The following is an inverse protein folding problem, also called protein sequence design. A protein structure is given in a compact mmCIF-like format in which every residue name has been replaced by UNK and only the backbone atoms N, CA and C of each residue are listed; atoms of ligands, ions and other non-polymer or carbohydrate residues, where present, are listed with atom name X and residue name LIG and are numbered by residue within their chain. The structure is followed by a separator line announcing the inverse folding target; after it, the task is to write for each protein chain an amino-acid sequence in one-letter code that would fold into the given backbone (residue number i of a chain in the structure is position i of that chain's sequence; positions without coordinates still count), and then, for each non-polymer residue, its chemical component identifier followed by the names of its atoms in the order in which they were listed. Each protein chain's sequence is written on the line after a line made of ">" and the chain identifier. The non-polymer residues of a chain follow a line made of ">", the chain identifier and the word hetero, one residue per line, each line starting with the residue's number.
data_IF_463057652237
#
_entry.id   IF_463057652237
#
_cell.length_a   1.000
_cell.length_b   1.000
_cell.length_c   1.000
_cell.angle_alpha   90.00
_cell.angle_beta   90.00
_cell.angle_gamma   90.00
#
_symmetry.space_group_name_H-M   'P 1'
#
loop_
_entity.id
_entity.type
_entity.pdbx_description
1 polymer ?
#
# COMPACT_ATOMS: atom_id res chain seq x y z
N UNK A 1 -37.21 -2.49 -0.36
CA UNK A 1 -37.68 -3.68 -0.42
C UNK A 1 -36.35 -4.46 -0.71
N UNK A 2 -35.72 -4.71 -0.23
CA UNK A 2 -34.10 -6.06 -0.38
C UNK A 2 -34.91 -7.19 -1.40
N UNK A 3 -34.62 -6.88 -2.80
CA UNK A 3 -34.39 -7.77 -3.43
C UNK A 3 -33.16 -9.44 -3.14
N UNK A 4 -34.09 -10.51 -2.55
CA UNK A 4 -33.19 -11.88 -2.57
C UNK A 4 -32.77 -12.67 -4.25
N UNK A 5 -31.44 -13.35 -4.07
CA UNK A 5 -31.63 -13.94 -5.30
C UNK A 5 -31.99 -15.40 -4.20
N UNK A 6 -33.00 -16.79 -5.61
CA UNK A 6 -32.97 -17.62 -4.75
C UNK A 6 -31.94 -18.78 -5.65
N UNK A 7 -30.97 -19.07 -4.27
CA UNK A 7 -30.77 -20.74 -4.93
C UNK A 7 -31.54 -22.25 -4.97
N UNK A 8 -31.52 -22.38 -5.77
CA UNK A 8 -32.02 -24.06 -5.46
C UNK A 8 -31.57 -25.14 -6.15
N UNK A 9 -31.08 -26.18 -4.76
CA UNK A 9 -30.64 -27.24 -5.11
C UNK A 9 -31.12 -28.05 -4.95
N UNK A 10 -31.70 -29.28 -5.77
CA UNK A 10 -32.37 -30.12 -5.23
C UNK A 10 -34.02 -30.18 -4.73
N UNK A 11 -34.29 -30.17 -3.29
CA UNK A 11 -35.16 -29.91 -2.11
C UNK A 11 -34.41 -28.62 -1.57
N UNK A 12 -33.41 -28.41 -2.06
CA UNK A 12 -32.66 -26.97 -1.08
C UNK A 12 -33.26 -25.92 -1.49
N UNK A 13 -33.81 -24.76 -0.95
CA UNK A 13 -34.32 -23.34 -0.60
C UNK A 13 -33.38 -22.27 0.00
N UNK A 14 -32.63 -21.62 -1.09
CA UNK A 14 -32.23 -20.97 -0.20
C UNK A 14 -31.89 -19.09 -0.76
N UNK A 15 -33.08 -18.11 0.41
CA UNK A 15 -32.62 -16.84 -0.39
C UNK A 15 -31.19 -15.93 -0.11
N UNK A 16 -30.52 -15.45 -0.63
CA UNK A 16 -29.55 -14.69 -0.56
C UNK A 16 -29.90 -13.48 -0.32
N UNK A 17 -29.35 -12.52 0.51
CA UNK A 17 -29.62 -10.99 0.80
C UNK A 17 -28.83 -10.20 -0.55
N UNK A 18 -29.49 -9.60 -1.00
CA UNK A 18 -28.30 -8.76 -1.96
C UNK A 18 -28.14 -7.20 -1.32
N UNK A 19 -26.92 -7.95 -1.45
CA UNK A 19 -25.81 -5.74 -0.97
C UNK A 19 -25.45 -5.40 -2.84
N UNK A 20 -26.14 -3.65 -2.51
CA UNK A 20 -25.79 -3.41 -3.59
C UNK A 20 -24.78 -1.95 -3.21
N UNK A 21 -23.48 -1.82 -3.94
CA UNK A 21 -23.04 -0.67 -3.68
C UNK A 21 -23.03 0.24 -4.34
N UNK A 22 -22.79 1.92 -3.66
CA UNK A 22 -22.73 2.89 -4.47
C UNK A 22 -23.25 2.85 -5.85
N UNK A 23 -21.90 2.34 -6.61
CA UNK A 23 -21.78 2.45 -8.18
C UNK A 23 -23.00 1.09 -8.89
N UNK A 24 -24.12 1.35 -8.10
CA UNK A 24 -24.99 -0.11 -8.44
C UNK A 24 -24.78 -1.46 -9.02
N UNK A 25 -23.23 -1.70 -8.17
CA UNK A 25 -23.04 -3.29 -8.64
C UNK A 25 -23.80 -3.89 -7.34
N UNK A 26 -24.20 -5.48 -7.51
CA UNK A 26 -24.76 -6.00 -6.59
C UNK A 26 -23.60 -7.87 -6.33
N UNK A 27 -23.86 -7.71 -5.15
CA UNK A 27 -23.24 -8.70 -4.70
C UNK A 27 -24.60 -9.73 -4.09
N UNK A 28 -24.38 -10.51 -4.05
CA UNK A 28 -25.34 -11.53 -2.92
C UNK A 28 -24.27 -12.56 -2.05
N UNK A 29 -25.09 -11.97 -0.52
CA UNK A 29 -24.29 -12.80 0.41
C UNK A 29 -24.70 -14.24 0.51
N UNK A 30 -23.66 -15.42 0.21
CA UNK A 30 -23.34 -16.20 0.38
C UNK A 30 -23.17 -17.17 1.85
N UNK A 31 -23.08 -16.03 2.60
CA UNK A 31 -22.46 -16.30 3.86
C UNK A 31 -23.22 -17.98 4.60
N UNK A 32 -24.18 -18.36 4.57
CA UNK A 32 -24.94 -19.22 4.79
C UNK A 32 -25.28 -20.39 4.04
N UNK A 33 -24.44 -20.60 3.19
CA UNK A 33 -24.91 -21.55 1.96
C UNK A 33 -23.81 -22.82 2.73
N UNK A 34 -22.54 -23.00 3.11
CA UNK A 34 -21.68 -23.95 3.75
C UNK A 34 -22.96 -24.42 4.88
N UNK A 35 -23.13 -23.93 6.27
CA UNK A 35 -23.93 -23.85 7.29
C UNK A 35 -25.18 -24.80 6.63
N UNK A 36 -25.84 -24.49 6.27
CA UNK A 36 -27.34 -24.98 5.59
C UNK A 36 -27.56 -26.11 4.33
N UNK A 37 -26.66 -26.24 3.53
CA UNK A 37 -26.03 -27.14 2.83
C UNK A 37 -25.30 -28.14 2.74
N UNK A 38 -24.44 -27.74 3.22
CA UNK A 38 -22.76 -28.51 3.24
C UNK A 38 -22.14 -28.15 2.22
N UNK A 39 -22.36 -27.45 1.04
CA UNK A 39 -21.82 -26.97 -0.71
C UNK A 39 -21.16 -26.11 -0.36
N UNK A 40 -19.80 -25.56 -1.24
CA UNK A 40 -19.59 -24.17 -1.33
C UNK A 40 -19.74 -23.62 -2.91
N UNK A 41 -19.31 -22.70 -2.65
CA UNK A 41 -19.16 -21.85 -4.05
C UNK A 41 -17.68 -22.35 -4.66
N UNK A 42 -17.70 -22.51 -5.91
CA UNK A 42 -16.24 -22.73 -7.01
C UNK A 42 -16.13 -21.63 -7.58
N UNK A 43 -14.93 -20.74 -7.23
CA UNK A 43 -14.48 -19.19 -8.11
C UNK A 43 -13.35 -19.77 -7.86
N UNK A 44 -12.06 -20.11 -9.01
CA UNK A 44 -10.97 -20.16 -9.27
C UNK A 44 -10.27 -18.77 -9.77
N UNK A 45 -9.86 -18.31 -8.87
CA UNK A 45 -8.88 -17.07 -8.84
C UNK A 45 -9.75 -15.88 -8.26
N UNK A 46 -11.04 -16.23 -7.98
CA UNK A 46 -11.97 -15.31 -7.03
C UNK A 46 -12.61 -14.21 -8.19
N UNK A 47 -12.83 -14.35 -9.23
CA UNK A 47 -13.27 -13.69 -10.34
C UNK A 47 -14.59 -13.13 -10.31
N UNK A 48 -15.44 -13.82 -9.68
CA UNK A 48 -16.48 -13.12 -9.62
C UNK A 48 -17.05 -13.35 -7.87
N UNK A 49 -16.15 -12.97 -7.38
CA UNK A 49 -16.15 -13.32 -5.53
C UNK A 49 -15.78 -11.79 -4.77
N UNK A 50 -16.90 -11.06 -4.58
CA UNK A 50 -16.66 -9.82 -3.95
C UNK A 50 -15.99 -10.20 -2.25
N UNK A 51 -14.70 -10.24 -2.10
CA UNK A 51 -14.57 -10.14 -0.64
C UNK A 51 -14.57 -9.62 0.42
N UNK A 52 -15.56 -8.20 0.10
CA UNK A 52 -15.87 -7.53 1.05
C UNK A 52 -16.60 -6.11 1.10
N UNK A 53 -17.04 -5.46 1.16
CA UNK A 53 -17.25 -3.74 0.79
C UNK A 53 -16.19 -2.71 2.03
N UNK A 54 -16.43 -2.17 0.64
CA UNK A 54 -15.05 -1.17 0.98
C UNK A 54 -15.71 0.20 1.08
N UNK A 55 -15.08 1.53 1.85
CA UNK A 55 -15.44 3.22 1.52
C UNK A 55 -14.39 3.59 1.38
N UNK A 56 -13.52 2.89 0.86
CA UNK A 56 -11.96 3.14 0.70
C UNK A 56 -11.58 3.99 -1.06
N UNK A 57 -11.73 3.13 -2.05
CA UNK A 57 -11.84 3.39 -3.22
C UNK A 57 -12.84 2.88 -4.21
N UNK A 58 -12.86 4.19 -4.93
CA UNK A 58 -13.75 3.79 -6.27
C UNK A 58 -12.99 3.91 -7.58
N UNK A 59 -12.89 2.83 -8.18
CA UNK A 59 -12.42 3.10 -9.96
C UNK A 59 -13.87 2.44 -10.70
N UNK A 60 -13.71 3.50 -11.40
CA UNK A 60 -14.05 3.27 -13.22
C UNK A 60 -13.40 3.50 -13.97
N UNK A 61 -12.37 2.16 -14.59
CA UNK A 61 -11.63 2.27 -15.70
C UNK A 61 -12.40 2.78 -16.72
N UNK A 62 -13.42 2.01 -17.29
CA UNK A 62 -14.08 2.79 -18.76
C UNK A 62 -13.96 4.27 -18.87
N UNK A 63 -14.46 4.87 -17.40
CA UNK A 63 -14.62 6.61 -17.69
C UNK A 63 -13.88 7.48 -17.06
N UNK A 64 -12.14 6.43 -16.65
CA UNK A 64 -11.16 7.03 -16.61
C UNK A 64 -11.28 7.41 -14.93
N UNK A 65 -12.17 6.98 -14.15
CA UNK A 65 -12.36 8.19 -13.02
C UNK A 65 -11.68 7.07 -11.12
N UNK A 66 -11.34 7.74 -10.52
CA UNK A 66 -10.61 7.39 -9.86
C UNK A 66 -10.91 8.41 -8.16
N UNK A 67 -11.56 7.89 -6.93
CA UNK A 67 -11.56 8.58 -6.01
C UNK A 67 -11.47 8.14 -4.95
N UNK A 68 -10.76 8.72 -3.80
CA UNK A 68 -10.68 8.49 -2.21
C UNK A 68 -11.65 8.83 -1.46
N UNK A 69 -12.29 7.75 -0.68
CA UNK A 69 -13.44 8.41 0.16
C UNK A 69 -14.45 9.18 -0.43
N UNK A 70 -14.52 9.53 -1.42
CA UNK A 70 -15.37 10.22 -2.56
C UNK A 70 -14.63 11.56 -2.88
N UNK A 71 -13.17 11.86 -2.73
CA UNK A 71 -12.48 12.84 -3.46
C UNK A 71 -11.62 12.40 -4.82
N UNK A 72 -12.18 12.86 -5.62
CA UNK A 72 -11.97 12.93 -6.85
C UNK A 72 -9.94 13.06 -7.30
N UNK A 73 -9.45 12.06 -7.66
CA UNK A 73 -7.78 11.74 -7.75
C UNK A 73 -7.05 12.80 -8.13
N UNK A 74 -7.64 14.05 -9.01
CA UNK A 74 -7.27 14.87 -9.67
C UNK A 74 -7.37 16.09 -8.76
N UNK A 75 -8.05 15.94 -7.49
CA UNK A 75 -7.66 17.31 -7.07
C UNK A 75 -7.03 16.72 -5.90
N UNK A 76 -6.67 15.43 -5.14
CA UNK A 76 -5.93 15.08 -4.57
C UNK A 76 -4.47 15.18 -4.81
N UNK A 77 -4.75 15.02 -5.98
CA UNK A 77 -3.29 15.06 -7.04
C UNK A 77 -2.64 16.35 -6.66
N UNK A 78 -3.27 17.66 -7.57
CA UNK A 78 -3.15 18.53 -7.55
C UNK A 78 -3.30 19.69 -6.11
N UNK A 79 -3.60 18.87 -5.16
CA UNK A 79 -3.78 19.81 -3.99
C UNK A 79 -3.46 19.75 -2.40
N UNK A 80 -3.56 18.39 -2.39
CA UNK A 80 -2.65 17.80 -1.02
C UNK A 80 -1.29 17.04 -1.05
N UNK A 81 -0.86 16.53 0.08
CA UNK A 81 0.28 15.64 0.21
C UNK A 81 -0.31 14.38 -0.20
N UNK A 82 1.08 13.43 -0.14
CA UNK A 82 0.97 12.03 0.56
C UNK A 82 0.82 12.15 1.97
N UNK A 83 1.15 12.33 2.81
CA UNK A 83 0.65 12.54 3.99
C UNK A 83 -0.85 12.54 4.84
N UNK A 84 -1.40 13.60 3.80
CA UNK A 84 -3.03 14.26 4.00
C UNK A 84 -3.73 13.18 3.58
N UNK A 85 -3.53 12.86 2.21
CA UNK A 85 -4.02 11.96 1.54
C UNK A 85 -3.79 10.20 2.05
N UNK A 86 -2.58 9.67 2.88
CA UNK A 86 -2.91 8.91 3.74
C UNK A 86 -3.48 9.27 5.27
N UNK A 87 -3.82 10.14 5.26
CA UNK A 87 -4.62 10.20 6.49
C UNK A 87 -6.32 10.05 6.15
N UNK A 88 -6.61 10.73 4.77
CA UNK A 88 -8.07 10.79 4.18
C UNK A 88 -8.63 9.52 4.02
N UNK A 89 -7.32 8.08 3.79
CA UNK A 89 -7.40 6.93 3.43
C UNK A 89 -7.74 6.23 4.87
N UNK A 90 -6.93 6.49 5.69
CA UNK A 90 -7.10 5.44 7.04
C UNK A 90 -8.32 6.12 7.67
N UNK A 91 -8.66 7.51 8.02
CA UNK A 91 -9.41 7.76 8.89
C UNK A 91 -10.68 7.99 8.13
N UNK A 92 -11.16 8.68 7.02
CA UNK A 92 -12.19 8.44 6.23
C UNK A 92 -12.14 10.25 5.69
N UNK A 93 -11.56 10.84 6.07
CA UNK A 93 -12.12 12.09 6.19
C UNK A 93 -11.00 13.07 5.81
N UNK A 94 -10.67 14.24 5.35
CA UNK A 94 -9.58 15.34 5.20
C UNK A 94 -9.54 15.90 6.53
N UNK A 95 -7.93 15.84 7.03
CA UNK A 95 -7.63 16.34 8.03
C UNK A 95 -7.52 17.78 8.48
N UNK A 96 -8.04 18.45 9.73
CA UNK A 96 -8.27 19.47 9.93
C UNK A 96 -6.21 19.91 9.92
N UNK A 97 -6.01 21.27 9.60
CA UNK A 97 -4.54 21.47 10.16
C UNK A 97 -3.82 21.23 11.67
N UNK A 98 -4.55 21.19 12.19
CA UNK A 98 -3.93 20.55 13.51
C UNK A 98 -4.07 19.26 13.93
N UNK A 99 -4.64 18.28 13.08
CA UNK A 99 -4.83 16.61 12.97
C UNK A 99 -3.89 16.36 11.89
N UNK A 100 -3.31 17.16 10.57
CA UNK A 100 -2.36 16.83 9.83
C UNK A 100 -0.92 17.40 10.53
N UNK A 101 -0.68 18.23 11.38
CA UNK A 101 0.24 18.09 11.99
C UNK A 101 0.69 17.67 12.67
N UNK A 102 -0.36 17.15 14.11
CA UNK A 102 -0.08 15.84 14.32
C UNK A 102 0.67 14.50 14.01
N UNK A 103 -0.43 14.27 12.96
CA UNK A 103 -0.40 13.42 12.21
C UNK A 103 1.66 13.13 11.76
N UNK A 104 1.79 14.26 10.45
CA UNK A 104 3.26 14.34 10.57
C UNK A 104 4.23 14.16 11.38
N UNK A 105 3.87 15.05 12.72
CA UNK A 105 4.66 14.87 13.53
C UNK A 105 5.16 13.43 14.28
N UNK A 106 3.82 13.24 14.45
CA UNK A 106 4.27 11.37 14.82
C UNK A 106 4.98 10.77 13.59
N UNK A 107 4.56 10.62 12.54
CA UNK A 107 5.62 10.22 11.48
C UNK A 107 6.73 10.45 11.49
N UNK A 108 7.00 11.53 11.44
CA UNK A 108 8.52 12.32 11.86
C UNK A 108 9.64 11.93 12.40
N UNK A 109 8.58 11.80 14.11
CA UNK A 109 9.72 11.24 15.05
C UNK A 109 9.67 9.94 14.97
N UNK A 110 8.94 8.98 13.87
CA UNK A 110 8.97 7.57 14.15
C UNK A 110 9.83 6.98 12.93
N UNK A 111 10.37 7.74 11.87
CA UNK A 111 11.31 7.41 11.36
C UNK A 111 12.33 6.55 11.07
N UNK A 112 13.46 6.64 12.27
CA UNK A 112 14.36 6.18 12.96
C UNK A 112 13.94 4.83 12.86
N UNK A 113 15.07 3.72 12.21
CA UNK A 113 15.24 2.26 12.47
C UNK A 113 16.37 1.71 13.57
N UNK A 114 16.27 0.45 13.89
CA UNK A 114 16.97 0.14 14.87
C UNK A 114 18.64 0.12 13.78
N UNK A 115 19.62 0.42 14.57
CA UNK A 115 21.11 0.15 13.59
C UNK A 115 21.32 -1.45 13.34
N UNK A 116 20.95 -2.58 14.30
CA UNK A 116 20.70 -3.70 13.97
C UNK A 116 20.22 -4.17 12.22
N UNK A 117 19.01 -3.13 12.11
CA UNK A 117 18.78 -3.50 10.78
C UNK A 117 19.46 -2.74 9.50
N UNK A 118 20.87 -2.53 9.85
CA UNK A 118 21.78 -1.85 8.84
C UNK A 118 22.21 -3.46 8.51
N UNK A 119 22.16 -4.06 9.31
CA UNK A 119 23.17 -5.39 9.21
C UNK A 119 22.69 -6.20 8.36
N UNK A 120 21.14 -6.44 9.01
CA UNK A 120 20.09 -7.23 7.75
C UNK A 120 20.63 -7.22 6.60
N UNK A 121 20.24 -5.59 6.36
CA UNK A 121 20.64 -5.18 5.06
C UNK A 121 21.65 -4.96 3.95
N UNK A 122 22.74 -5.69 4.65
CA UNK A 122 24.74 -5.54 4.46
C UNK A 122 24.33 -7.53 3.77
N UNK A 123 23.30 -7.78 4.40
CA UNK A 123 23.46 -9.70 4.28
C UNK A 123 22.65 -9.92 2.71
N UNK A 124 22.30 -8.81 2.46
CA UNK A 124 21.50 -9.26 1.15
C UNK A 124 22.62 -9.07 -0.18
N UNK A 125 22.45 -9.78 -1.01
CA UNK A 125 23.46 -9.38 -2.11
C UNK A 125 22.87 -8.79 -3.00
N UNK A 126 24.09 -7.57 -3.33
CA UNK A 126 23.67 -6.11 -4.12
C UNK A 126 22.92 -6.62 -5.41
N UNK A 127 22.68 -7.16 -5.85
CA UNK A 127 22.16 -7.56 -7.10
C UNK A 127 20.34 -8.31 -6.60
N UNK A 128 19.97 -7.75 -5.57
CA UNK A 128 18.86 -9.05 -5.04
C UNK A 128 17.61 -8.07 -5.63
N UNK A 129 16.76 -8.58 -5.59
CA UNK A 129 15.50 -7.64 -6.55
C UNK A 129 14.91 -6.77 -5.40
N UNK A 130 14.73 -5.11 -5.49
CA UNK A 130 14.17 -5.10 -4.03
C UNK A 130 13.01 -5.17 -3.01
N UNK A 131 12.14 -5.68 -3.94
CA UNK A 131 10.63 -5.84 -3.46
C UNK A 131 10.71 -7.10 -2.30
N UNK A 132 12.04 -8.37 -2.49
CA UNK A 132 12.20 -9.14 -1.54
C UNK A 132 12.97 -8.77 -0.08
N UNK A 133 13.82 -7.49 -0.50
CA UNK A 133 14.82 -7.12 0.10
C UNK A 133 13.63 -6.20 0.88
N UNK A 134 12.52 -5.37 0.60
CA UNK A 134 12.05 -4.71 1.49
C UNK A 134 10.89 -4.84 2.25
N UNK A 135 10.33 -6.13 1.60
CA UNK A 135 9.58 -7.26 2.58
C UNK A 135 10.11 -8.16 3.46
N UNK A 136 11.76 -8.00 3.64
CA UNK A 136 11.89 -8.90 4.51
C UNK A 136 12.51 -8.16 5.78
N UNK A 137 12.54 -6.19 5.50
CA UNK A 137 12.69 -5.32 6.28
C UNK A 137 11.82 -4.86 6.43
N UNK A 138 10.47 -5.06 6.21
CA UNK A 138 8.88 -4.95 6.63
C UNK A 138 8.93 -6.34 8.11
N UNK A 139 9.10 -7.04 7.61
CA UNK A 139 8.93 -8.40 8.43
C UNK A 139 9.85 -8.46 9.64
N UNK A 140 11.11 -7.81 9.52
CA UNK A 140 11.93 -7.53 10.54
C UNK A 140 11.47 -6.90 11.45
N UNK A 141 10.92 -5.83 11.40
CA UNK A 141 10.47 -4.42 11.65
C UNK A 141 9.46 -4.85 13.23
N UNK A 142 9.26 -6.39 12.69
CA UNK A 142 8.35 -7.42 13.80
C UNK A 142 9.12 -7.15 15.40
N UNK A 143 10.04 -7.52 14.77
CA UNK A 143 11.07 -8.32 15.85
C UNK A 143 11.57 -7.64 16.84
N UNK A 144 11.50 -6.05 16.68
CA UNK A 144 11.92 -4.74 17.51
C UNK A 144 10.53 -4.30 17.95
N UNK A 145 9.15 -4.92 17.69
CA UNK A 145 8.16 -4.06 18.40
C UNK A 145 7.69 -5.27 19.34
N UNK A 146 8.08 -4.64 20.74
CA UNK A 146 7.47 -5.66 21.54
C UNK A 146 6.25 -6.24 21.93
N UNK A 147 5.54 -5.27 21.42
CA UNK A 147 3.74 -5.59 21.21
C UNK A 147 3.13 -5.45 20.06
N UNK A 148 2.96 -6.51 19.16
CA UNK A 148 2.55 -6.74 17.89
C UNK A 148 1.04 -7.68 17.79
N UNK A 149 -0.04 -7.10 18.55
CA UNK A 149 -0.89 -7.92 18.61
C UNK A 149 -2.12 -7.18 16.83
N UNK A 150 -2.14 -8.66 16.54
CA UNK A 150 -2.98 -8.24 15.14
C UNK A 150 -4.60 -7.87 15.24
N UNK A 151 -5.02 -7.70 16.66
CA UNK A 151 -6.75 -8.00 17.11
C UNK A 151 -6.66 -6.67 18.17
N UNK A 152 -5.77 -5.96 18.27
CA UNK A 152 -5.65 -4.83 19.33
C UNK A 152 -5.54 -3.31 18.76
N UNK A 153 -6.45 -3.00 18.42
CA UNK A 153 -6.74 -1.34 17.31
C UNK A 153 -5.36 -0.82 17.59
N UNK A 154 -5.16 -0.02 19.34
CA UNK A 154 -3.96 0.76 19.63
C UNK A 154 -2.47 0.48 19.10
N UNK A 155 -2.67 -1.10 18.99
CA UNK A 155 -1.40 -1.62 18.51
C UNK A 155 -1.29 -1.59 17.18
N UNK A 156 -2.27 -1.88 15.78
CA UNK A 156 -2.60 -1.82 15.22
C UNK A 156 -2.35 -0.49 14.38
N UNK A 157 -3.24 0.61 15.43
CA UNK A 157 -2.67 2.31 14.80
C UNK A 157 -0.96 2.70 14.89
N UNK A 158 -0.65 2.23 15.97
CA UNK A 158 0.56 2.16 16.19
C UNK A 158 1.88 1.56 15.23
N UNK A 159 1.67 0.11 14.74
CA UNK A 159 2.14 -0.70 13.65
C UNK A 159 1.86 -0.04 12.42
N UNK A 160 0.73 1.13 12.41
CA UNK A 160 0.44 1.38 10.56
C UNK A 160 0.97 2.53 10.89
N UNK A 161 1.34 3.64 11.95
CA UNK A 161 2.12 5.14 11.83
C UNK A 161 4.09 4.73 11.72
N UNK A 162 4.37 3.58 12.55
CA UNK A 162 5.75 2.79 11.94
C UNK A 162 5.80 2.23 10.68
N UNK A 163 4.55 1.87 10.31
CA UNK A 163 5.15 1.36 8.79
C UNK A 163 5.40 2.15 7.59
N UNK A 164 4.19 3.11 7.92
CA UNK A 164 4.06 4.12 6.91
C UNK A 164 5.77 5.66 7.00
N UNK A 165 6.02 5.95 8.88
CA UNK A 165 7.43 6.18 8.80
C UNK A 165 8.90 5.36 8.22
N UNK A 166 8.56 4.30 8.69
CA UNK A 166 9.80 3.25 8.55
C UNK A 166 9.89 2.99 7.23
N UNK A 167 9.14 2.48 6.27
CA UNK A 167 9.07 1.57 4.92
C UNK A 167 10.00 2.64 4.17
N UNK A 168 9.86 4.16 4.07
CA UNK A 168 11.14 5.06 2.79
C UNK A 168 12.46 4.73 3.80
N UNK A 169 12.58 4.51 4.82
CA UNK A 169 14.24 4.70 5.15
C UNK A 169 14.47 2.85 5.04
N UNK A 170 13.75 2.06 4.89
CA UNK A 170 14.12 0.54 4.44
C UNK A 170 14.53 0.36 3.16
N UNK A 171 13.41 1.09 2.31
CA UNK A 171 13.69 1.65 0.61
C UNK A 171 14.90 1.67 0.21
N UNK A 172 15.48 2.86 1.08
CA UNK A 172 16.31 3.96 0.49
C UNK A 172 17.70 2.89 1.38
N UNK A 173 17.48 2.08 2.32
CA UNK A 173 18.14 1.45 2.78
C UNK A 173 19.32 0.28 2.01
N UNK A 174 17.67 -0.46 1.46
CA UNK A 174 17.68 -1.72 0.08
C UNK A 174 19.14 -1.06 -0.81
N UNK A 175 18.07 0.20 -1.61
CA UNK A 175 18.47 0.92 -2.25
C UNK A 175 20.33 1.27 -2.12
N UNK A 176 20.68 1.77 -1.40
CA UNK A 176 21.95 2.22 -1.08
C UNK A 176 22.89 1.19 -0.53
N UNK A 177 22.26 -0.03 -0.62
CA UNK A 177 22.71 -1.36 0.17
C UNK A 177 23.55 -2.01 -1.86
N UNK A 178 21.79 -2.01 -2.18
CA UNK A 178 22.51 -2.32 -4.14
C UNK A 178 23.76 -1.89 -4.56
N UNK A 179 23.72 -0.23 -4.50
CA UNK A 179 24.24 0.38 -5.15
C UNK A 179 26.17 0.27 -4.42
N UNK A 180 26.20 -0.11 -3.44
CA UNK A 180 27.64 -0.50 -2.83
C UNK A 180 27.59 1.10 -1.47
N UNK A 181 26.92 2.07 -1.45
CA UNK A 181 26.96 2.95 -0.39
C UNK A 181 26.63 3.50 -0.19
N UNK A 182 26.97 4.27 1.19
CA UNK A 182 26.44 4.46 2.24
C UNK A 182 25.53 4.88 2.66
N UNK A 183 24.27 4.70 3.68
CA UNK A 183 23.14 4.94 3.70
C UNK A 183 23.16 5.95 4.54
N UNK A 184 22.07 7.52 4.28
CA UNK A 184 21.95 7.99 5.15
C UNK A 184 20.68 8.28 6.31
N UNK A 185 20.83 8.73 7.54
CA UNK A 185 19.81 8.57 8.19
C UNK A 185 18.21 9.47 8.01
N UNK A 186 17.28 9.49 8.45
CA UNK A 186 16.35 10.28 8.47
C UNK A 186 16.57 11.55 8.84
N UNK A 187 16.41 12.90 8.39
CA UNK A 187 16.60 14.18 8.51
C UNK A 187 15.08 14.52 9.04
N UNK A 188 14.59 14.98 10.64
CA UNK A 188 13.52 15.41 10.61
C UNK A 188 12.83 16.71 10.45
N UNK A 189 14.00 17.47 9.52
CA UNK A 189 13.77 19.40 8.83
C UNK A 189 13.09 18.68 7.40
N UNK A 190 12.91 17.59 7.19
CA UNK A 190 12.53 17.73 6.04
C UNK A 190 11.36 17.32 5.89
N UNK A 191 10.65 17.79 4.41
CA UNK A 191 9.26 16.45 4.24
C UNK A 191 9.30 15.07 3.97
N UNK A 192 8.21 14.23 3.84
CA UNK A 192 8.38 13.02 3.77
C UNK A 192 8.55 12.37 2.71
N UNK A 193 8.59 13.27 1.37
CA UNK A 193 9.46 12.41 0.22
C UNK A 193 10.63 13.56 -0.29
N UNK A 194 11.01 14.28 0.59
CA UNK A 194 12.51 15.08 0.59
C UNK A 194 13.18 14.43 1.25
N UNK A 195 12.92 13.31 2.31
CA UNK A 195 13.43 12.67 3.26
C UNK A 195 13.44 11.42 2.39
N UNK A 196 12.88 10.80 2.08
CA UNK A 196 12.38 9.44 1.08
C UNK A 196 13.83 9.99 0.06
N UNK A 197 13.06 11.11 -0.77
CA UNK A 197 14.88 11.62 -1.75
C UNK A 197 16.50 11.58 -1.25
N UNK A 198 16.14 12.52 -0.47
CA UNK A 198 17.91 12.41 0.67
C UNK A 198 18.36 10.93 0.63
N UNK A 199 17.42 10.07 1.49
CA UNK A 199 18.35 9.02 1.94
C UNK A 199 18.52 8.06 1.00
N UNK A 200 17.65 8.04 -0.52
CA UNK A 200 17.84 7.69 -1.60
C UNK A 200 19.17 7.80 -2.40
N UNK A 201 19.01 9.39 -2.76
CA UNK A 201 19.99 9.61 -3.54
C UNK A 201 21.10 10.90 -3.53
N UNK A 202 21.00 10.83 -1.96
CA UNK A 202 22.23 11.79 -1.37
C UNK A 202 23.37 10.86 -1.01
N UNK A 203 24.19 12.09 -0.50
CA UNK A 203 25.83 11.49 0.18
C UNK A 203 26.65 12.34 1.47
N UNK A 204 26.49 11.36 2.74
CA UNK A 204 27.09 12.51 3.55
C UNK A 204 28.17 13.03 3.57
N UNK A 205 28.95 13.38 2.25
CA UNK A 205 29.71 14.43 2.18
C UNK A 205 29.29 15.32 1.70
N UNK A 206 27.98 15.75 0.95
CA UNK A 206 27.49 16.93 0.73
C UNK A 206 25.78 17.18 1.08
N UNK A 207 25.88 18.50 0.90
CA UNK A 207 23.98 18.66 1.38
C UNK A 207 23.06 18.46 -0.14
N UNK A 208 22.34 17.70 0.37
CA UNK A 208 21.41 17.16 -1.01
C UNK A 208 20.48 18.65 -1.73
N UNK A 209 20.58 18.76 -2.45
CA UNK A 209 20.12 20.02 -3.80
C UNK A 209 18.59 19.52 -3.87
N UNK A 210 17.39 19.93 -3.54
CA UNK A 210 16.29 19.83 -3.64
C UNK A 210 15.54 20.14 -5.05
N UNK A 211 15.08 19.28 -6.30
CA UNK A 211 14.33 20.10 -7.56
C UNK A 211 13.06 19.55 -7.36
N UNK A 212 12.31 20.79 -7.20
CA UNK A 212 10.99 20.69 -6.53
C UNK A 212 10.07 20.45 -7.48
N UNK A 213 10.40 20.20 -9.27
CA UNK A 213 9.92 19.68 -9.92
C UNK A 213 9.58 17.92 -9.64
N UNK A 214 11.05 17.74 -9.32
CA UNK A 214 11.15 15.30 -9.02
C UNK A 214 10.09 15.35 -7.56
N UNK A 215 10.66 16.39 -6.63
CA UNK A 215 9.38 16.30 -5.24
C UNK A 215 8.31 16.45 -5.94
N UNK A 216 7.65 17.31 -6.01
CA UNK A 216 6.04 17.63 -6.13
C UNK A 216 6.04 16.36 -7.43
N UNK A 217 6.52 15.57 -8.40
CA UNK A 217 6.16 14.43 -9.20
C UNK A 217 6.30 13.33 -8.45
N UNK A 218 6.92 12.93 -7.67
CA UNK A 218 7.32 11.71 -6.57
C UNK A 218 5.92 11.79 -6.00
N UNK A 219 5.53 13.05 -4.98
CA UNK A 219 4.61 13.13 -4.26
C UNK A 219 3.25 12.76 -5.08
N UNK A 220 3.51 13.27 -6.06
CA UNK A 220 1.98 12.76 -6.86
C UNK A 220 2.04 11.43 -7.01
N UNK A 221 2.90 10.87 -7.32
CA UNK A 221 3.41 9.46 -8.09
C UNK A 221 2.73 8.87 -6.91
N UNK A 222 3.07 8.74 -5.60
CA UNK A 222 2.87 8.32 -4.44
C UNK A 222 0.98 8.25 -4.09
N UNK A 223 0.35 9.71 -3.91
CA UNK A 223 -0.71 10.11 -4.05
C UNK A 223 -1.25 9.26 -4.99
N UNK A 224 -1.45 8.61 -6.42
CA UNK A 224 -1.74 7.98 -7.38
C UNK A 224 -1.54 6.53 -6.82
N UNK A 225 -0.83 5.78 -6.29
CA UNK A 225 -0.39 4.83 -5.77
C UNK A 225 -0.92 4.09 -4.29
N UNK A 226 -1.77 4.96 -3.38
CA UNK A 226 -2.34 4.76 -1.89
C UNK A 226 -2.83 3.76 -1.90
N UNK A 227 -4.24 2.99 -2.98
CA UNK A 227 -4.94 2.53 -2.75
C UNK A 227 -5.57 1.86 -4.45
N UNK A 228 -5.72 0.61 -5.14
CA UNK A 228 -6.76 0.44 -6.01
C UNK A 228 -7.84 -0.53 -5.57
N UNK A 229 -8.43 -0.62 -4.86
CA UNK A 229 -9.51 -1.69 -4.73
C UNK A 229 -8.79 -3.35 -3.86
N UNK A 230 -9.76 -3.86 -4.35
CA UNK A 230 -9.45 -5.14 -3.47
C UNK A 230 -8.15 -5.99 -4.44
N UNK A 231 -7.34 -5.11 -4.94
CA UNK A 231 -5.93 -5.78 -5.98
C UNK A 231 -5.21 -7.24 -4.86
N UNK A 232 -4.28 -7.75 -5.90
CA UNK A 232 -3.76 -9.07 -5.28
C UNK A 232 -3.30 -8.31 -3.72
N UNK A 233 -2.73 -7.25 -3.71
CA UNK A 233 -1.67 -7.29 -2.38
C UNK A 233 -2.78 -6.67 -1.13
N UNK A 234 -3.66 -6.14 -1.75
CA UNK A 234 -4.98 -6.03 -0.25
C UNK A 234 -5.22 -7.03 -0.11
N UNK A 235 -5.96 -7.55 -1.06
CA UNK A 235 -6.34 -9.22 -0.34
C UNK A 235 -5.64 -9.95 -0.07
N UNK A 236 -4.43 -9.92 -0.08
CA UNK A 236 -3.09 -11.35 0.65
C UNK A 236 -3.13 -10.27 1.86
N UNK A 237 -3.10 -9.16 2.27
CA UNK A 237 -2.93 -8.24 3.65
C UNK A 237 -4.36 -8.97 4.55
N UNK A 238 -5.28 -8.54 3.66
CA UNK A 238 -6.67 -8.99 4.51
C UNK A 238 -6.69 -10.36 5.13
N UNK A 239 -6.52 -11.56 3.79
CA UNK A 239 -5.89 -12.84 4.21
C UNK A 239 -5.24 -13.13 5.36
N UNK A 240 -3.93 -12.40 5.06
CA UNK A 240 -2.86 -12.42 6.49
C UNK A 240 -3.43 -12.18 7.62
N UNK A 241 -3.98 -10.87 7.78
CA UNK A 241 -4.39 -10.22 8.74
C UNK A 241 -5.49 -10.95 9.48
N UNK A 242 -7.00 -11.73 8.65
CA UNK A 242 -7.69 -12.72 9.29
C UNK A 242 -7.18 -13.44 10.06
N UNK A 243 -5.80 -14.29 10.10
CA UNK A 243 -5.39 -15.11 11.15
C UNK A 243 -4.84 -14.26 12.46
N UNK A 244 -5.59 -13.37 12.59
CA UNK A 244 -4.84 -12.72 13.73
C UNK A 244 -3.24 -12.03 13.91
N UNK A 245 -2.43 -12.42 12.88
CA UNK A 245 -0.74 -11.95 12.26
C UNK A 245 -0.98 -10.43 12.75
N UNK A 246 0.11 -10.31 12.79
CA UNK A 246 0.51 -8.60 13.39
C UNK A 246 0.63 -8.44 12.08
N UNK A 247 0.50 -6.31 12.16
CA UNK A 247 0.77 -5.56 10.41
C UNK A 247 1.82 -5.84 9.66
N UNK A 248 3.11 -5.65 9.91
CA UNK A 248 4.15 -6.26 9.78
C UNK A 248 4.27 -7.34 8.81
N UNK A 249 3.80 -8.45 9.28
CA UNK A 249 3.59 -9.85 8.88
C UNK A 249 2.62 -9.74 7.63
N UNK A 250 1.53 -9.10 7.83
CA UNK A 250 0.36 -8.64 6.64
C UNK A 250 0.92 -7.92 6.01
N UNK A 251 1.43 -6.75 6.36
CA UNK A 251 2.00 -5.85 4.97
C UNK A 251 3.26 -6.84 4.23
N UNK A 252 3.57 -7.33 5.10
CA UNK A 252 5.26 -8.07 4.30
C UNK A 252 4.34 -8.83 3.51
N UNK A 253 3.73 -9.59 3.63
CA UNK A 253 3.07 -10.50 2.28
C UNK A 253 2.23 -10.00 1.34
N UNK A 254 1.71 -8.48 1.44
CA UNK A 254 1.12 -7.89 0.34
C UNK A 254 2.47 -7.48 -0.62
N UNK A 255 3.51 -6.76 0.66
CA UNK A 255 4.43 -6.53 -0.41
C UNK A 255 5.32 -7.75 -1.39
N UNK A 256 5.10 -9.11 -0.80
CA UNK A 256 5.27 -10.28 -1.35
C UNK A 256 4.58 -10.53 -2.76
N UNK A 257 2.82 -10.30 -2.74
CA UNK A 257 1.91 -9.77 -3.51
C UNK A 257 1.99 -9.09 -4.90
N UNK A 258 2.74 -8.15 -4.43
CA UNK A 258 3.13 -7.07 -5.19
C UNK A 258 4.33 -7.56 -6.07
N UNK A 259 5.44 -7.55 -5.60
CA UNK A 259 6.52 -8.18 -6.46
C UNK A 259 6.41 -9.21 -7.48
N UNK A 260 5.01 -9.91 -7.62
CA UNK A 260 4.47 -10.77 -9.18
C UNK A 260 4.11 -9.82 -10.19
N UNK A 261 5.01 -10.59 -11.36
CA UNK A 261 4.93 -9.69 -12.09
C UNK A 261 3.41 -9.34 -13.10
N UNK A 262 2.10 -10.19 -12.53
CA UNK A 262 0.81 -10.00 -12.93
C UNK A 262 0.69 -8.71 -11.86
N UNK A 263 1.18 -8.29 -11.50
CA UNK A 263 0.17 -6.99 -10.13
C UNK A 263 1.62 -6.31 -10.67
N UNK A 264 2.36 -5.92 -9.68
CA UNK A 264 3.55 -4.82 -9.84
C UNK A 264 4.23 -4.17 -10.80
N UNK A 265 4.08 -5.99 -11.53
CA UNK A 265 5.08 -5.94 -13.32
C UNK A 265 5.41 -4.57 -14.00
N UNK A 266 3.47 -4.16 -13.93
CA UNK A 266 3.56 -2.81 -14.89
C UNK A 266 4.21 -1.14 -14.72
N UNK A 267 4.79 -1.65 -13.57
CA UNK A 267 5.61 -0.16 -13.28
C UNK A 267 6.95 -0.50 -13.57
N UNK A 268 7.26 -1.62 -13.38
CA UNK A 268 8.62 -1.59 -13.86
C UNK A 268 8.63 -1.86 -15.68
N UNK A 269 8.06 -2.44 -15.88
CA UNK A 269 7.43 -2.52 -17.66
C UNK A 269 7.36 -0.62 -18.17
N UNK A 270 7.14 0.00 -17.14
CA UNK A 270 7.16 1.53 -17.88
C UNK A 270 8.36 2.01 -17.75
N UNK A 271 8.92 1.59 -16.78
CA UNK A 271 10.18 2.44 -16.53
C UNK A 271 11.11 1.84 -17.57
N UNK A 272 11.04 0.29 -17.96
CA UNK A 272 11.97 -0.21 -18.85
C UNK A 272 11.82 0.76 -20.23
N UNK A 273 10.92 0.75 -20.35
CA UNK A 273 9.80 1.33 -22.00
C UNK A 273 10.67 3.10 -21.79
N UNK A 274 10.26 3.28 -20.58
CA UNK A 274 10.80 4.77 -20.67
C UNK A 274 12.64 5.29 -20.70
N UNK A 275 12.94 3.92 -20.55
CA UNK A 275 14.63 3.41 -20.58
C UNK A 275 14.97 3.56 -22.00
N UNK A 276 13.84 2.55 -22.69
CA UNK A 276 14.39 2.24 -24.10
C UNK A 276 13.51 3.41 -24.73
N UNK A 277 13.33 4.05 -24.47
CA UNK A 277 13.19 5.40 -25.35
C UNK A 277 13.93 6.27 -25.19
N UNK A 278 14.07 6.52 -24.28
CA UNK A 278 15.42 7.46 -24.11
C UNK A 278 16.74 6.66 -24.70
N UNK A 279 17.24 5.40 -24.33
CA UNK A 279 18.60 5.13 -24.69
C UNK A 279 18.44 4.82 -26.50
N UNK A 280 17.00 4.75 -26.90
CA UNK A 280 16.94 4.81 -28.92
C UNK A 280 17.27 5.90 -29.02
N UNK A 281 16.95 7.11 -27.98
CA UNK A 281 16.95 8.61 -29.05
C UNK A 281 15.69 8.88 -29.62
N UNK A 282 14.55 7.92 -29.84
CA UNK A 282 13.00 8.46 -30.04
C UNK A 282 12.36 9.58 -29.09
N UNK A 283 11.52 10.74 -30.16
CA UNK A 283 11.73 11.31 -29.47
C UNK A 283 9.46 10.82 -29.00
N UNK A 284 8.98 11.74 -28.33
CA UNK A 284 7.25 11.57 -28.03
C UNK A 284 6.79 11.99 -28.20
N UNK A 285 7.37 12.37 -29.43
CA UNK A 285 6.21 12.82 -30.82
C UNK A 285 5.57 11.99 -31.91
#
# INVERSE_FOLDING_TARGET
>A
MGSSARFVDEDTHLDFSKVVATDGQVGYDVAGLLNKTGNVMIDPGFVNTASCESQITYIDGEQGVLRYRGYPIEQLAKQSTFLETAYLVLYGELPSKAQLDGFEERIRRTTLIDERMRDLFRCFPRRSHPMPVLAAGIMALSTFSQKSSGTDPDQIEAATTRLIAKVPTLAAFGYKNSMGQPTLYPDNSLSYVQNFIRMSFGFPTESYEFNDEITRALETLLILHVDHEQNCSTSTVRMVASSGANMYAAVAAGVNALSGPKHGGANQAVLEMLQFIRDSGMTTK
#
